data_IF_911372051055
#
_entry.id   IF_911372051055
#
_cell.length_a   1.000
_cell.length_b   1.000
_cell.length_c   1.000
_cell.angle_alpha   90.00
_cell.angle_beta   90.00
_cell.angle_gamma   90.00
#
_symmetry.space_group_name_H-M   'P 1'
#
loop_
_entity.id
_entity.type
_entity.pdbx_description
1 polymer ?
#
# COMPACT_ATOMS: atom_id res chain seq x y z
N UNK A 1 -8.28 -4.38 14.51
CA UNK A 1 -8.38 -3.88 13.58
C UNK A 1 -7.54 -2.11 13.22
N UNK A 2 -7.75 -2.04 12.02
CA UNK A 2 -7.16 -0.50 11.89
C UNK A 2 -7.72 0.49 12.80
N UNK A 3 -6.85 1.47 13.42
CA UNK A 3 -7.67 2.74 13.78
C UNK A 3 -6.84 3.74 13.34
N UNK A 4 -6.83 5.21 13.40
CA UNK A 4 -5.94 6.08 13.45
C UNK A 4 -5.32 6.78 14.76
N UNK A 5 -4.09 6.82 14.87
CA UNK A 5 -3.02 6.55 16.36
C UNK A 5 -3.46 8.26 16.41
N UNK A 6 -4.28 8.46 17.88
CA UNK A 6 -4.93 9.64 18.47
C UNK A 6 -3.84 10.82 19.42
N UNK A 7 -2.60 10.09 19.27
CA UNK A 7 -1.45 11.03 19.93
C UNK A 7 -0.89 12.08 18.88
N UNK A 8 -1.71 12.76 17.81
CA UNK A 8 -1.05 13.36 16.93
C UNK A 8 -2.18 14.44 16.26
N UNK A 9 -1.94 15.58 16.43
CA UNK A 9 -2.57 16.72 15.54
C UNK A 9 -3.58 16.23 14.76
N UNK A 10 -4.77 16.12 14.43
CA UNK A 10 -6.07 15.61 13.43
C UNK A 10 -6.85 16.91 12.75
N UNK A 11 -6.19 17.06 11.48
CA UNK A 11 -7.04 17.88 10.55
C UNK A 11 -8.60 17.33 10.84
N UNK A 12 -9.30 18.04 9.91
CA UNK A 12 -11.25 17.62 9.65
C UNK A 12 -11.05 17.01 8.72
N UNK A 13 -9.95 16.56 7.94
CA UNK A 13 -9.89 15.44 7.01
C UNK A 13 -9.50 14.27 7.19
N UNK A 14 -8.45 14.42 7.67
CA UNK A 14 -7.63 13.09 8.60
C UNK A 14 -8.78 12.40 9.05
N UNK A 15 -9.71 13.11 10.16
CA UNK A 15 -10.93 12.41 10.58
C UNK A 15 -12.16 11.51 10.00
N UNK A 16 -12.08 11.88 8.66
CA UNK A 16 -12.83 11.54 7.61
C UNK A 16 -12.36 10.11 7.02
N UNK A 17 -11.25 9.69 7.09
CA UNK A 17 -10.15 9.15 6.36
C UNK A 17 -10.99 7.48 7.00
N UNK A 18 -11.48 6.77 5.96
CA UNK A 18 -12.17 5.53 5.93
C UNK A 18 -10.94 4.46 5.77
N UNK A 19 -10.86 3.19 6.00
CA UNK A 19 -9.65 2.33 5.91
C UNK A 19 -10.57 1.16 4.43
N UNK A 20 -11.88 1.67 3.78
CA UNK A 20 -12.33 0.85 3.29
C UNK A 20 -12.05 1.32 1.91
N UNK A 21 -12.30 2.71 1.84
CA UNK A 21 -11.65 3.66 0.41
C UNK A 21 -10.87 4.78 1.36
N UNK A 22 -9.78 4.79 1.36
CA UNK A 22 -8.85 5.68 1.93
C UNK A 22 -8.26 6.45 0.12
N UNK A 23 -8.57 7.91 0.28
CA UNK A 23 -8.45 8.52 -1.06
C UNK A 23 -9.06 7.60 -1.88
N UNK A 24 -10.18 8.11 -2.63
CA UNK A 24 -11.00 7.03 -3.58
C UNK A 24 -10.77 7.43 -4.92
N UNK A 25 -10.36 8.55 -4.80
CA UNK A 25 -10.34 9.86 -6.36
C UNK A 25 -9.35 9.08 -7.14
N UNK A 26 -9.20 9.05 -8.17
CA UNK A 26 -8.11 8.67 -9.19
C UNK A 26 -7.39 9.22 -9.56
N UNK A 27 -5.76 9.00 -9.42
CA UNK A 27 -4.77 10.18 -9.70
C UNK A 27 -4.04 10.82 -10.18
N UNK A 28 -4.85 10.49 -11.70
CA UNK A 28 -4.95 11.67 -12.57
C UNK A 28 -6.27 11.47 -13.87
N UNK A 29 -7.13 12.62 -13.07
CA UNK A 29 -8.19 12.64 -13.60
C UNK A 29 -8.74 13.18 -14.64
N UNK A 30 -7.76 13.80 -15.44
CA UNK A 30 -8.27 13.90 -16.60
C UNK A 30 -7.66 12.88 -17.85
N UNK A 31 -6.63 11.50 -17.25
CA UNK A 31 -6.00 10.88 -18.09
C UNK A 31 -6.84 9.27 -17.14
N UNK A 32 -8.34 9.77 -16.74
CA UNK A 32 -9.46 8.13 -15.88
C UNK A 32 -9.02 7.20 -17.34
N UNK A 33 -9.04 5.73 -16.57
CA UNK A 33 -9.38 4.98 -17.62
C UNK A 33 -10.83 4.61 -17.06
N UNK A 34 -11.37 3.83 -17.87
CA UNK A 34 -12.88 3.36 -17.71
C UNK A 34 -13.12 2.34 -16.61
N UNK A 35 -11.58 1.20 -16.98
CA UNK A 35 -11.31 0.08 -16.32
C UNK A 35 -10.57 0.23 -14.97
N UNK A 36 -10.74 0.43 -13.98
CA UNK A 36 -9.98 0.84 -12.99
C UNK A 36 -10.60 0.50 -11.26
N UNK A 37 -9.27 0.03 -10.71
CA UNK A 37 -9.44 -0.34 -9.61
C UNK A 37 -8.72 0.61 -8.25
N UNK A 38 -8.92 1.08 -7.44
CA UNK A 38 -8.17 1.42 -6.20
C UNK A 38 -7.53 0.33 -5.42
N UNK A 39 -6.17 0.31 -5.40
CA UNK A 39 -5.38 -0.96 -4.34
C UNK A 39 -5.30 0.51 -2.95
N UNK A 40 -5.96 1.15 -3.28
CA UNK A 40 -5.92 2.03 -1.58
C UNK A 40 -6.40 0.97 -0.73
N UNK A 41 -6.54 1.09 0.82
CA UNK A 41 -6.90 0.32 1.72
C UNK A 41 -5.55 -0.46 2.50
N UNK A 42 -6.58 -1.29 3.35
CA UNK A 42 -5.72 -2.13 4.51
C UNK A 42 -4.83 -3.32 3.75
N UNK A 43 -3.92 -3.12 3.90
CA UNK A 43 -2.71 -4.11 3.40
C UNK A 43 -1.84 -5.03 4.69
N UNK A 44 -2.05 -6.57 4.14
CA UNK A 44 -0.90 -7.23 5.44
C UNK A 44 1.10 -6.45 5.07
N UNK A 45 1.35 -6.29 6.46
CA UNK A 45 2.41 -5.76 6.02
C UNK A 45 3.62 -6.70 7.13
N UNK A 46 4.64 -6.12 6.87
CA UNK A 46 5.93 -6.91 7.85
C UNK A 46 7.09 -6.04 7.61
N UNK A 47 7.59 -6.24 8.56
CA UNK A 47 9.21 -5.32 8.60
C UNK A 47 10.05 -6.30 8.79
N UNK A 48 11.17 -6.88 8.03
CA UNK A 48 12.43 -7.76 8.42
C UNK A 48 13.52 -6.86 7.83
N UNK A 49 14.76 -7.59 9.04
CA UNK A 49 16.08 -7.09 8.01
C UNK A 49 15.91 -7.40 6.46
N UNK A 50 17.15 -5.95 6.21
CA UNK A 50 17.35 -5.14 4.83
C UNK A 50 17.79 -6.78 3.77
N UNK A 51 18.53 -8.02 4.56
CA UNK A 51 19.19 -8.95 3.94
C UNK A 51 18.36 -10.41 3.74
N UNK A 52 17.00 -10.37 3.96
CA UNK A 52 16.08 -11.09 4.15
C UNK A 52 15.43 -10.96 2.87
N UNK A 53 15.14 -12.22 2.08
CA UNK A 53 14.82 -12.22 0.75
C UNK A 53 13.46 -12.91 0.44
N UNK A 54 12.41 -13.00 1.71
CA UNK A 54 11.07 -13.37 1.96
C UNK A 54 11.48 -12.99 2.84
N UNK A 55 9.32 -13.12 3.80
CA UNK A 55 8.19 -12.44 4.43
C UNK A 55 7.59 -14.01 4.88
N UNK A 56 7.64 -14.74 5.51
CA UNK A 56 6.84 -16.18 5.88
C UNK A 56 5.41 -15.42 7.41
N UNK A 57 5.95 -14.22 7.65
CA UNK A 57 5.38 -13.56 8.86
C UNK A 57 4.79 -12.14 8.30
N UNK A 58 3.62 -12.10 8.50
CA UNK A 58 3.16 -10.55 8.32
C UNK A 58 2.53 -10.46 9.25
N UNK A 59 2.88 -8.95 10.46
CA UNK A 59 2.54 -8.67 11.94
C UNK A 59 1.09 -7.95 11.77
N UNK A 60 0.53 -7.59 10.82
CA UNK A 60 -0.43 -6.85 11.12
C UNK A 60 -1.05 -6.26 9.47
N UNK A 61 -1.95 -4.99 10.10
CA UNK A 61 -2.39 -4.40 8.80
C UNK A 61 -1.81 -2.91 8.73
N UNK A 62 -1.63 -2.41 7.31
CA UNK A 62 -1.43 -1.00 7.55
C UNK A 62 -2.50 -0.37 6.20
N UNK A 63 -2.39 1.02 6.63
CA UNK A 63 -3.27 1.71 5.75
C UNK A 63 -2.47 2.30 4.57
N UNK A 64 -2.75 1.53 3.17
CA UNK A 64 -2.16 2.31 1.98
C UNK A 64 -2.96 3.23 1.65
N UNK A 65 -2.38 4.97 1.57
CA UNK A 65 -1.15 5.12 0.46
C UNK A 65 -0.62 5.99 1.96
N UNK A 66 -1.11 5.95 3.23
CA UNK A 66 -0.04 6.53 3.98
C UNK A 66 1.16 5.77 4.86
N UNK A 67 2.34 6.55 4.70
CA UNK A 67 3.64 6.36 5.41
C UNK A 67 3.33 5.48 7.04
N UNK A 68 4.49 4.26 7.02
CA UNK A 68 4.67 3.71 8.25
C UNK A 68 4.61 5.03 9.83
N UNK A 69 5.22 5.64 9.46
CA UNK A 69 5.60 6.91 10.69
C UNK A 69 4.22 7.87 10.49
N UNK A 70 3.42 7.75 9.80
CA UNK A 70 1.99 8.66 9.85
C UNK A 70 0.44 7.93 10.42
N UNK A 71 0.05 8.53 11.79
CA UNK A 71 -1.01 8.16 12.78
C UNK A 71 -2.31 7.14 11.63
N UNK A 72 -1.94 7.74 10.66
CA UNK A 72 -3.18 7.73 9.27
C UNK A 72 -2.53 5.88 9.00
N UNK A 73 -1.95 5.66 9.18
CA UNK A 73 -1.23 4.09 8.75
C UNK A 73 -1.70 3.46 9.22
N UNK A 74 -1.69 3.79 10.87
CA UNK A 74 -2.46 2.69 11.93
C UNK A 74 -1.32 2.45 12.48
N UNK A 75 0.25 2.76 12.15
CA UNK A 75 1.27 1.77 12.76
C UNK A 75 1.74 3.30 13.65
N UNK A 76 2.38 4.45 13.06
CA UNK A 76 3.08 5.44 13.58
C UNK A 76 4.19 4.99 14.10
N UNK A 77 5.28 4.10 13.27
CA UNK A 77 6.81 3.99 13.46
C UNK A 77 7.38 4.23 12.28
N UNK A 78 8.46 3.80 12.87
CA UNK A 78 9.86 4.63 12.50
C UNK A 78 10.69 3.00 11.55
N UNK A 79 10.89 3.29 10.69
CA UNK A 79 11.83 2.05 10.15
C UNK A 79 13.32 2.65 9.68
N UNK A 80 13.38 1.49 10.59
CA UNK A 80 15.25 2.06 10.59
C UNK A 80 16.09 1.38 9.25
N UNK A 81 17.41 1.49 9.71
CA UNK A 81 18.36 1.73 8.31
C UNK A 81 18.60 0.44 7.92
N UNK A 82 18.65 -0.64 8.59
CA UNK A 82 18.15 -1.87 8.44
C UNK A 82 17.37 -2.53 7.90
N UNK A 83 16.09 -2.52 8.49
CA UNK A 83 14.99 -2.95 8.14
C UNK A 83 14.26 -2.37 6.81
N UNK A 84 13.74 -3.47 5.88
CA UNK A 84 12.77 -3.60 4.88
C UNK A 84 11.39 -3.33 5.08
N UNK A 85 10.61 -2.62 4.68
CA UNK A 85 8.89 -2.78 4.99
C UNK A 85 8.31 -3.84 3.78
N UNK A 86 8.00 -4.66 3.75
CA UNK A 86 6.87 -5.55 2.87
C UNK A 86 5.19 -5.32 3.11
N UNK A 87 5.41 -5.14 2.25
CA UNK A 87 3.16 -5.01 1.78
C UNK A 87 2.75 -6.08 1.11
N UNK A 88 1.95 -6.80 1.22
CA UNK A 88 0.77 -7.87 0.34
C UNK A 88 -0.58 -7.62 0.94
N UNK A 89 -0.73 -7.92 -0.30
CA UNK A 89 -2.61 -7.44 -0.76
C UNK A 89 -3.11 -8.54 -1.53
N UNK A 90 -4.03 -9.60 -1.13
CA UNK A 90 -5.08 -10.40 -1.95
C UNK A 90 -5.62 -9.50 -2.87
N UNK A 91 -5.69 -9.74 -3.96
CA UNK A 91 -6.83 -9.19 -5.20
C UNK A 91 -7.45 -9.86 -6.19
N UNK A 92 -8.53 -10.05 -6.27
CA UNK A 92 -9.91 -10.11 -6.20
C UNK A 92 -9.92 -9.43 -8.11
N UNK A 93 -9.68 -9.51 -9.12
CA UNK A 93 -9.94 -9.31 -10.38
C UNK A 93 -11.58 -9.55 -11.17
N UNK A 94 -11.78 -8.39 -11.59
CA UNK A 94 -13.10 -8.44 -12.34
C UNK A 94 -13.02 -9.57 -13.70
N UNK A 95 -13.87 -10.31 -13.64
CA UNK A 95 -13.68 -11.63 -14.79
C UNK A 95 -14.17 -11.11 -16.30
N UNK A 96 -14.52 -9.29 -16.58
CA UNK A 96 -14.29 -8.59 -17.24
C UNK A 96 -12.64 -7.99 -17.48
N UNK A 97 -11.98 -8.45 -16.78
CA UNK A 97 -10.75 -7.90 -17.33
C UNK A 97 -9.80 -9.48 -17.71
N UNK A 98 -10.11 -10.98 -17.14
CA UNK A 98 -9.14 -11.47 -17.73
C UNK A 98 -8.69 -11.69 -18.74
N UNK A 99 -9.12 -11.02 -20.41
CA UNK A 99 -8.57 -10.91 -22.20
C UNK A 99 -7.61 -9.88 -21.71
N UNK A 100 -7.53 -8.65 -20.66
CA UNK A 100 -6.92 -7.75 -20.98
C UNK A 100 -5.14 -7.70 -20.15
N UNK A 101 -5.03 -6.62 -21.06
CA UNK A 101 -3.26 -6.06 -20.17
C UNK A 101 -3.62 -5.40 -18.91
N UNK A 102 -3.83 -6.10 -18.09
CA UNK A 102 -3.68 -5.64 -16.59
C UNK A 102 -1.92 -4.87 -15.66
N UNK A 103 -2.53 -3.65 -15.70
CA UNK A 103 -1.13 -2.55 -15.64
C UNK A 103 -1.57 -2.45 -14.21
N UNK A 104 -0.73 -2.97 -12.89
CA UNK A 104 -0.33 -2.73 -11.72
C UNK A 104 0.32 -1.45 -11.56
N UNK A 105 -0.13 -0.27 -11.20
CA UNK A 105 0.60 1.12 -10.54
C UNK A 105 0.26 1.59 -9.28
N UNK A 106 1.84 1.80 -9.18
CA UNK A 106 2.16 2.26 -7.96
C UNK A 106 2.11 4.15 -8.34
N UNK A 107 1.87 4.81 -7.02
CA UNK A 107 1.42 6.36 -7.57
C UNK A 107 3.00 6.94 -7.69
N UNK A 108 3.76 6.28 -5.88
CA UNK A 108 4.84 6.46 -5.47
C UNK A 108 5.50 5.54 -4.62
N UNK A 109 6.40 5.06 -4.55
CA UNK A 109 6.93 4.20 -3.08
C UNK A 109 8.48 4.85 -2.80
N UNK A 110 8.61 5.29 -1.32
CA UNK A 110 9.87 5.53 -1.17
C UNK A 110 10.64 4.77 -0.69
N UNK A 111 12.27 4.63 -0.95
CA UNK A 111 12.85 4.91 -2.47
C UNK A 111 13.36 3.82 -3.18
N UNK A 112 12.95 2.87 -2.82
CA UNK A 112 13.08 1.34 -3.45
C UNK A 112 12.32 0.57 -3.33
N UNK A 113 11.34 -0.03 -4.53
CA UNK A 113 10.13 -0.86 -3.95
C UNK A 113 10.53 -1.80 -5.53
N UNK A 114 10.77 -3.63 -4.94
CA UNK A 114 10.56 -4.67 -5.83
C UNK A 114 9.02 -5.20 -5.71
N UNK A 115 9.00 -5.55 -6.65
CA UNK A 115 7.28 -6.25 -6.85
C UNK A 115 6.77 -7.37 -7.05
N UNK A 116 6.32 -8.24 -6.68
CA UNK A 116 6.08 -9.56 -7.19
C UNK A 116 4.33 -9.70 -6.83
N UNK A 117 4.38 -10.75 -8.06
CA UNK A 117 3.00 -11.03 -8.21
C UNK A 117 3.03 -12.51 -8.23
N UNK A 118 2.08 -13.49 -7.24
CA UNK A 118 2.02 -14.72 -7.00
C UNK A 118 3.24 -15.33 -6.67
N UNK A 119 4.04 -14.58 -5.81
CA UNK A 119 5.66 -15.12 -6.00
C UNK A 119 6.92 -14.77 -6.86
N UNK A 120 5.69 -14.29 -8.25
CA UNK A 120 6.81 -14.32 -9.67
C UNK A 120 7.45 -12.60 -9.08
N UNK A 121 8.84 -12.36 -9.32
CA UNK A 121 9.56 -11.20 -9.30
C UNK A 121 8.58 -10.20 -10.93
N UNK A 122 8.23 -9.06 -10.79
CA UNK A 122 7.71 -8.57 -11.84
C UNK A 122 8.97 -7.28 -12.21
N UNK A 123 9.49 -7.04 -11.16
CA UNK A 123 10.12 -5.94 -11.82
C UNK A 123 10.46 -4.86 -10.19
N UNK A 124 11.24 -3.97 -10.21
CA UNK A 124 11.69 -3.20 -9.60
C UNK A 124 12.20 -1.82 -9.94
N UNK A 125 11.76 -0.60 -9.28
CA UNK A 125 11.86 0.86 -8.85
C UNK A 125 12.43 1.53 -8.29
N UNK A 126 13.08 2.46 -8.69
CA UNK A 126 13.64 3.69 -7.60
C UNK A 126 13.86 4.73 -7.88
N UNK A 127 13.43 5.87 -7.14
CA UNK A 127 12.75 7.18 -7.13
C UNK A 127 11.82 8.22 -6.79
#
# INVERSE_FOLDING_TARGET
>A
MWNIIEDKILTRWARKVSSKHPLPEYPRPQLKRKDWKSLNGLWDFAIVDKNKKSVNNFIGKILVPFPIESALSGISDTLKPKERLWYRRVLELPSSWEDNHILLHFGAVDWEATVWVNGERMGQHRG
#
